data_IF_292449420892
#
_entry.id   IF_292449420892
#
_cell.length_a   1.000
_cell.length_b   1.000
_cell.length_c   1.000
_cell.angle_alpha   90.00
_cell.angle_beta   90.00
_cell.angle_gamma   90.00
#
_symmetry.space_group_name_H-M   'P 1'
#
loop_
_entity.id
_entity.type
_entity.pdbx_description
1 polymer ?
#
# COMPACT_ATOMS: atom_id res chain seq x y z
N UNK A 1 20.07 -3.85 3.38
CA UNK A 1 18.75 -3.91 3.11
C UNK A 1 17.80 -2.66 2.73
N UNK A 2 17.31 -2.70 1.71
CA UNK A 2 16.46 -1.17 1.32
C UNK A 2 15.96 -0.59 2.20
N UNK A 3 15.69 0.92 2.24
CA UNK A 3 15.13 1.29 3.74
C UNK A 3 13.32 1.30 2.96
N UNK A 4 13.25 1.00 1.55
CA UNK A 4 11.66 0.93 0.94
C UNK A 4 12.15 -0.04 -0.49
N UNK A 5 11.21 -0.54 -0.11
CA UNK A 5 11.05 -1.79 -1.75
C UNK A 5 10.28 -0.97 -2.77
N UNK A 6 9.16 0.00 -2.76
CA UNK A 6 9.31 0.58 -4.25
C UNK A 6 10.18 1.60 -4.77
N UNK A 7 11.20 2.04 -3.81
CA UNK A 7 12.40 2.99 -4.40
C UNK A 7 13.33 2.04 -4.78
N UNK A 8 14.01 1.03 -4.35
CA UNK A 8 14.55 0.17 -4.41
C UNK A 8 13.83 -0.90 -5.53
N UNK A 9 12.96 -0.62 -6.35
CA UNK A 9 12.80 -1.35 -7.58
C UNK A 9 12.26 -0.45 -8.72
N UNK A 10 13.08 0.04 -9.78
CA UNK A 10 12.55 1.33 -10.72
C UNK A 10 11.96 0.77 -11.41
N UNK A 11 11.05 -0.09 -11.56
CA UNK A 11 10.46 -1.59 -12.73
C UNK A 11 9.21 -0.55 -11.92
N UNK A 12 8.72 -0.93 -10.68
CA UNK A 12 7.48 -0.09 -10.02
C UNK A 12 7.18 1.19 -10.60
N UNK A 13 7.69 2.23 -10.17
CA UNK A 13 8.04 3.90 -10.72
C UNK A 13 7.67 3.42 -12.43
N UNK A 14 8.11 2.92 -13.10
CA UNK A 14 8.32 2.87 -14.37
C UNK A 14 7.16 2.47 -15.05
N UNK A 15 6.68 1.37 -14.39
CA UNK A 15 4.98 1.08 -14.63
C UNK A 15 3.75 2.03 -14.43
N UNK A 16 4.11 2.79 -13.08
CA UNK A 16 2.76 3.77 -12.78
C UNK A 16 3.13 5.03 -13.54
N UNK A 17 4.49 5.23 -14.37
CA UNK A 17 4.87 7.09 -15.18
C UNK A 17 4.22 6.17 -16.66
N UNK A 18 3.92 5.30 -16.66
CA UNK A 18 2.78 4.89 -18.21
C UNK A 18 1.76 5.88 -18.55
N UNK A 19 1.81 5.99 -19.92
CA UNK A 19 0.62 7.21 -20.49
C UNK A 19 -1.30 6.18 -20.22
N UNK A 20 -0.85 4.71 -19.80
CA UNK A 20 -1.76 3.90 -19.55
C UNK A 20 -2.66 3.53 -18.29
N UNK A 21 -1.51 4.38 -17.40
CA UNK A 21 -1.85 4.35 -15.73
C UNK A 21 -2.60 6.24 -15.71
N UNK A 22 -1.80 6.84 -16.44
CA UNK A 22 -2.75 7.95 -16.34
C UNK A 22 -4.61 8.28 -16.51
N UNK A 23 -4.75 7.33 -17.80
CA UNK A 23 -6.22 6.96 -18.70
C UNK A 23 -6.22 6.44 -17.76
N UNK A 24 -6.53 4.81 -17.47
CA UNK A 24 -6.98 4.45 -16.48
C UNK A 24 -7.15 5.15 -14.36
N UNK A 25 -6.64 5.94 -14.58
CA UNK A 25 -6.89 7.37 -13.26
C UNK A 25 -7.87 7.94 -13.72
N UNK A 26 -8.07 8.45 -14.64
CA UNK A 26 -9.61 8.89 -15.27
C UNK A 26 -10.74 7.76 -14.95
N UNK A 27 -10.52 6.88 -15.46
CA UNK A 27 -11.57 5.75 -14.76
C UNK A 27 -11.90 5.35 -13.18
N UNK A 28 -10.83 5.51 -12.86
CA UNK A 28 -10.86 4.82 -11.36
C UNK A 28 -11.35 6.65 -10.66
N UNK A 29 -10.85 7.30 -10.74
CA UNK A 29 -11.49 8.48 -9.83
C UNK A 29 -12.69 9.46 -10.72
N UNK A 30 -13.69 8.38 -11.82
CA UNK A 30 -14.94 8.90 -12.05
C UNK A 30 -14.97 9.98 -12.94
N UNK A 31 -13.63 10.12 -13.35
CA UNK A 31 -13.62 12.03 -14.10
C UNK A 31 -13.28 12.64 -13.04
N UNK A 32 -12.45 12.44 -12.04
CA UNK A 32 -12.20 13.40 -11.11
C UNK A 32 -13.43 14.08 -10.59
N UNK A 33 -14.20 13.98 -10.60
CA UNK A 33 -15.91 14.36 -9.87
C UNK A 33 -15.96 14.40 -8.95
N UNK A 34 -14.57 13.84 -7.87
CA UNK A 34 -15.01 14.25 -6.04
C UNK A 34 -13.85 15.15 -5.51
N UNK A 35 -13.16 15.86 -7.07
CA UNK A 35 -12.40 16.70 -6.51
C UNK A 35 -13.11 18.20 -6.00
N UNK A 36 -12.59 18.54 -4.77
CA UNK A 36 -12.77 19.26 -3.96
C UNK A 36 -14.44 19.18 -2.97
N UNK A 37 -14.60 17.89 -3.13
CA UNK A 37 -15.92 17.40 -2.23
C UNK A 37 -15.31 16.65 -1.13
N UNK A 38 -14.41 15.47 -1.20
CA UNK A 38 -13.84 15.28 -0.41
C UNK A 38 -12.14 15.30 -0.45
N UNK A 39 -11.55 15.79 1.11
CA UNK A 39 -10.16 15.99 1.10
C UNK A 39 -9.33 14.70 0.23
N UNK A 40 -8.41 15.25 -0.36
CA UNK A 40 -7.36 14.34 -0.87
C UNK A 40 -7.94 13.45 -1.97
N UNK A 41 -9.57 13.70 -2.25
CA UNK A 41 -9.85 13.45 -4.03
C UNK A 41 -8.76 13.92 -5.15
N UNK A 42 -8.17 13.72 -5.80
CA UNK A 42 -7.20 13.85 -7.26
C UNK A 42 -8.22 15.37 -7.90
N UNK A 43 -7.35 16.21 -8.98
CA UNK A 43 -8.29 17.50 -9.62
C UNK A 43 -7.97 16.62 -11.11
N UNK A 44 -6.42 15.89 -11.47
CA UNK A 44 -6.71 15.51 -12.42
C UNK A 44 -5.09 14.24 -12.64
N UNK A 45 -5.38 14.00 -14.17
CA UNK A 45 -4.75 12.86 -13.78
C UNK A 45 -2.96 12.84 -13.30
N UNK A 46 -2.72 14.12 -13.62
CA UNK A 46 -1.22 13.97 -12.47
C UNK A 46 -0.87 14.11 -11.15
N UNK A 47 -2.35 14.81 -10.48
CA UNK A 47 -2.53 14.83 -8.91
C UNK A 47 -2.88 13.35 -8.37
N UNK A 48 -3.77 12.72 -9.94
CA UNK A 48 -3.95 11.29 -8.94
C UNK A 48 -2.65 10.42 -9.37
N UNK A 49 -1.80 10.78 -10.23
CA UNK A 49 -0.56 9.83 -10.40
C UNK A 49 0.71 9.83 -8.88
N UNK A 50 0.69 11.61 -8.76
CA UNK A 50 0.93 11.95 -7.71
C UNK A 50 1.02 11.50 -5.99
N UNK A 51 -0.58 11.24 -6.13
CA UNK A 51 -1.30 10.56 -4.89
C UNK A 51 -0.44 8.96 -5.12
N UNK A 52 -0.24 8.26 -6.09
CA UNK A 52 -0.26 6.95 -6.06
C UNK A 52 1.16 6.48 -5.82
N UNK A 53 2.06 8.01 -6.02
CA UNK A 53 3.75 7.40 -5.97
C UNK A 53 3.59 7.90 -4.32
N UNK A 54 3.12 9.07 -3.92
CA UNK A 54 3.06 9.00 -2.14
C UNK A 54 2.23 7.64 -1.57
N UNK A 55 1.38 7.18 -1.99
CA UNK A 55 0.82 5.71 -1.48
C UNK A 55 1.90 4.84 -1.31
N UNK A 56 2.35 4.90 -2.65
CA UNK A 56 3.30 3.13 -2.90
C UNK A 56 4.88 3.42 -2.13
N UNK A 57 4.96 4.78 -2.17
CA UNK A 57 6.39 5.14 -1.42
C UNK A 57 6.03 4.84 -0.01
N UNK A 58 4.90 5.09 0.55
CA UNK A 58 4.34 4.69 2.35
C UNK A 58 4.36 2.99 2.01
N UNK A 59 3.98 2.58 1.24
CA UNK A 59 3.67 0.72 1.68
C UNK A 59 5.18 -0.20 1.04
N UNK A 60 6.04 0.86 0.29
CA UNK A 60 7.16 0.60 -0.04
C UNK A 60 8.64 0.43 1.03
N UNK A 61 8.30 1.77 2.41
CA UNK A 61 8.62 1.99 3.66
C UNK A 61 7.77 0.80 4.29
N UNK A 62 7.16 1.13 4.77
CA UNK A 62 6.34 -0.54 5.45
C UNK A 62 6.68 -1.22 5.49
N UNK A 63 6.59 -2.24 4.04
CA UNK A 63 7.10 -3.33 3.46
C UNK A 63 8.77 -3.55 3.99
N UNK A 64 9.61 -2.51 4.21
CA UNK A 64 11.00 -2.65 4.01
C UNK A 64 11.58 -2.91 5.79
N UNK A 65 10.58 -1.83 6.32
CA UNK A 65 10.96 -1.73 7.74
C UNK A 65 10.36 -2.52 8.66
N UNK A 66 9.14 -3.42 8.13
CA UNK A 66 8.12 -3.46 9.49
C UNK A 66 7.69 -4.86 9.30
N UNK A 67 7.33 -5.14 7.77
CA UNK A 67 6.64 -6.86 7.59
C UNK A 67 8.12 -7.13 6.97
N UNK A 68 8.88 -7.17 6.09
CA UNK A 68 9.79 -8.17 5.91
C UNK A 68 10.78 -8.71 7.28
N UNK A 69 11.10 -7.75 7.72
CA UNK A 69 11.93 -8.48 9.15
C UNK A 69 11.53 -9.18 10.11
N UNK A 70 9.48 -8.94 10.05
CA UNK A 70 8.83 -9.87 10.66
C UNK A 70 8.56 -11.46 9.70
N UNK A 71 8.86 -11.45 8.90
CA UNK A 71 8.00 -12.89 7.86
C UNK A 71 8.70 -14.11 8.33
N UNK A 72 10.03 -14.33 8.73
CA UNK A 72 10.34 -15.70 9.17
C UNK A 72 9.76 -15.91 10.30
N UNK A 73 9.13 -14.70 11.42
CA UNK A 73 8.88 -15.17 12.77
C UNK A 73 7.30 -15.47 12.56
N UNK A 74 6.67 -14.58 11.83
CA UNK A 74 5.63 -15.11 11.46
C UNK A 74 4.75 -16.27 10.61
N UNK A 75 6.00 -16.49 9.54
CA UNK A 75 5.80 -17.81 9.31
C UNK A 75 6.02 -19.28 9.99
N UNK A 76 7.07 -19.37 10.44
CA UNK A 76 7.13 -20.39 12.14
C UNK A 76 6.23 -19.78 13.02
N UNK A 77 5.55 -18.90 13.52
CA UNK A 77 4.56 -19.21 14.27
C UNK A 77 3.07 -19.60 13.33
N UNK A 78 3.09 -19.17 12.35
CA UNK A 78 1.69 -19.61 11.53
C UNK A 78 0.12 -19.25 12.53
N UNK A 79 -0.65 -20.06 11.71
CA UNK A 79 -1.75 -19.72 12.39
C UNK A 79 -2.35 -20.48 13.11
N UNK A 80 -3.09 -20.24 14.23
CA UNK A 80 -3.98 -21.46 15.05
C UNK A 80 -5.39 -21.15 15.03
N UNK A 81 -6.28 -23.05 15.38
CA UNK A 81 -7.57 -22.32 15.45
C UNK A 81 -7.61 -23.21 17.04
N UNK A 82 -8.49 -21.64 17.52
CA UNK A 82 -9.05 -21.64 19.07
C UNK A 82 -10.33 -21.83 19.06
N UNK A 83 -10.87 -22.73 19.31
CA UNK A 83 -12.59 -22.55 19.99
C UNK A 83 -13.26 -21.97 18.82
N UNK A 84 -12.90 -22.53 17.33
CA UNK A 84 -13.48 -22.12 16.41
C UNK A 84 -13.22 -21.37 15.66
N UNK A 85 -12.56 -20.40 16.23
CA UNK A 85 -11.80 -18.83 15.56
C UNK A 85 -10.33 -19.15 15.06
N UNK A 86 -10.18 -18.53 14.22
CA UNK A 86 -8.68 -18.43 13.10
C UNK A 86 -7.98 -17.16 14.46
N UNK A 87 -6.79 -17.60 14.82
CA UNK A 87 -5.92 -16.44 15.60
C UNK A 87 -4.45 -16.80 14.64
N UNK A 88 -4.64 -15.22 14.17
CA UNK A 88 -3.57 -15.28 13.16
C UNK A 88 -1.86 -14.77 14.46
N UNK A 89 -0.37 -14.82 13.59
CA UNK A 89 0.23 -14.82 14.57
C UNK A 89 0.93 -13.71 14.53
N UNK A 90 1.45 -13.24 16.05
CA UNK A 90 1.56 -11.65 16.79
C UNK A 90 1.71 -10.98 15.15
N UNK A 91 2.86 -11.35 14.86
CA UNK A 91 3.49 -10.33 13.55
C UNK A 91 2.47 -9.95 12.57
N UNK A 92 1.90 -10.93 12.32
CA UNK A 92 0.66 -10.79 11.25
C UNK A 92 -0.67 -9.50 11.82
N UNK A 93 -0.63 -9.73 12.95
CA UNK A 93 -1.95 -8.60 13.73
C UNK A 93 -1.18 -7.31 13.59
N UNK A 94 0.40 -7.48 14.34
CA UNK A 94 1.12 -6.13 14.24
C UNK A 94 1.51 -5.55 12.61
N UNK A 95 1.39 -6.28 11.64
CA UNK A 95 1.05 -5.75 10.21
C UNK A 95 -0.30 -5.18 10.27
N UNK A 96 -0.98 -5.78 10.20
CA UNK A 96 -2.09 -5.30 9.97
C UNK A 96 -2.89 -4.18 10.54
N UNK A 97 -2.48 -3.80 11.86
CA UNK A 97 -2.63 -2.41 12.83
C UNK A 97 -1.77 -1.12 12.00
N UNK A 98 -0.69 -1.56 11.66
CA UNK A 98 0.33 -0.73 11.27
C UNK A 98 -0.20 -0.37 9.89
N UNK A 99 -0.64 -1.24 9.10
CA UNK A 99 -1.23 -0.75 7.71
C UNK A 99 -2.66 -0.12 7.70
N UNK A 100 -3.44 -0.27 8.76
CA UNK A 100 -4.65 0.06 9.03
C UNK A 100 -4.27 1.67 9.54
N UNK A 101 -3.47 1.92 10.36
CA UNK A 101 -3.07 2.94 11.00
C UNK A 101 -2.14 3.62 10.09
N UNK A 102 -1.83 3.56 9.37
CA UNK A 102 -0.91 4.10 7.83
C UNK A 102 -2.05 4.17 6.97
N UNK A 103 -3.55 4.11 6.92
CA UNK A 103 -4.72 4.43 6.16
C UNK A 103 -4.77 3.53 4.58
N UNK A 104 -3.99 2.39 4.51
CA UNK A 104 -3.75 1.47 3.72
C UNK A 104 -4.60 0.23 3.54
N UNK A 105 -5.88 0.25 4.80
CA UNK A 105 -6.96 -1.07 4.72
C UNK A 105 -8.10 -0.10 5.08
#
# INVERSE_FOLDING_TARGET
MADNFYLDNPDLAFHLKTPVVAELSQLHENNFKDAGKFPGAPADADAALALYECRLNKVGELSARKIAPRAAAVDQEGVALKQGEVVFASGTQDNLRELAEAGLM
#
